data_IF_641168662481
#
_entry.id   IF_641168662481
#
_cell.length_a   1.000
_cell.length_b   1.000
_cell.length_c   1.000
_cell.angle_alpha   90.00
_cell.angle_beta   90.00
_cell.angle_gamma   90.00
#
_symmetry.space_group_name_H-M   'P 1'
#
loop_
_entity.id
_entity.type
_entity.pdbx_description
1 polymer ?
#
# COMPACT_ATOMS: atom_id res chain seq x y z
N UNK A 1 -37.17 2.75 -28.75
CA UNK A 1 -36.47 3.47 -28.92
C UNK A 1 -36.58 4.22 -27.36
N UNK A 2 -35.73 4.86 -26.91
CA UNK A 2 -35.29 5.52 -25.53
C UNK A 2 -36.55 6.43 -25.34
N UNK A 3 -37.30 6.51 -24.46
CA UNK A 3 -38.29 7.12 -23.93
C UNK A 3 -37.66 8.30 -23.29
N UNK A 4 -38.51 9.67 -23.37
CA UNK A 4 -37.78 10.42 -22.44
C UNK A 4 -37.59 10.70 -21.31
N UNK A 5 -38.73 9.53 -20.73
CA UNK A 5 -38.73 8.97 -19.33
C UNK A 5 -37.23 8.22 -18.97
N UNK A 6 -36.96 7.78 -19.80
CA UNK A 6 -35.25 6.69 -19.79
C UNK A 6 -34.53 7.69 -19.99
N UNK A 7 -34.40 8.79 -20.53
CA UNK A 7 -33.04 9.59 -20.57
C UNK A 7 -33.36 10.38 -18.96
N UNK A 8 -34.68 10.62 -18.39
CA UNK A 8 -34.90 11.69 -17.29
C UNK A 8 -34.20 10.75 -16.32
N UNK A 9 -34.39 9.38 -16.04
CA UNK A 9 -34.14 8.12 -14.98
C UNK A 9 -32.47 8.12 -15.16
N UNK A 10 -31.97 8.46 -16.15
CA UNK A 10 -30.86 8.26 -16.32
C UNK A 10 -30.08 9.64 -16.10
N UNK A 11 -30.47 10.80 -16.09
CA UNK A 11 -29.82 12.32 -15.73
C UNK A 11 -30.04 12.05 -13.91
N UNK A 12 -31.23 11.45 -13.20
CA UNK A 12 -31.11 11.59 -11.91
C UNK A 12 -30.11 10.76 -11.39
N UNK A 13 -30.32 9.57 -11.79
CA UNK A 13 -29.20 8.18 -11.61
C UNK A 13 -28.02 9.10 -11.70
N UNK A 14 -27.43 9.70 -12.20
CA UNK A 14 -25.63 10.15 -12.58
C UNK A 14 -25.87 11.17 -12.03
N UNK A 15 -26.52 12.10 -11.36
CA UNK A 15 -26.62 13.31 -10.86
C UNK A 15 -27.06 12.70 -9.13
N UNK A 16 -27.27 11.45 -8.80
CA UNK A 16 -27.38 11.18 -7.79
C UNK A 16 -25.86 10.16 -7.28
N UNK A 17 -25.47 9.37 -8.26
CA UNK A 17 -24.21 9.33 -8.48
C UNK A 17 -22.52 10.02 -8.32
N UNK A 18 -23.27 11.12 -8.88
CA UNK A 18 -21.83 12.30 -8.89
C UNK A 18 -22.21 13.12 -7.38
N UNK A 19 -23.13 13.31 -6.68
CA UNK A 19 -23.10 13.36 -5.08
C UNK A 19 -22.84 12.66 -4.45
N UNK A 20 -22.79 11.58 -4.39
CA UNK A 20 -22.31 10.42 -3.71
C UNK A 20 -20.76 10.17 -3.43
N UNK A 21 -20.06 10.85 -4.79
CA UNK A 21 -18.65 10.64 -5.35
C UNK A 21 -17.97 11.93 -4.74
N UNK A 22 -19.20 13.12 -4.99
CA UNK A 22 -18.25 14.16 -4.33
C UNK A 22 -18.13 14.11 -3.08
N UNK A 23 -19.17 13.47 -2.24
CA UNK A 23 -18.93 13.15 -0.70
C UNK A 23 -17.97 12.51 -0.26
N UNK A 24 -17.64 11.72 -1.32
CA UNK A 24 -16.76 10.43 -0.68
C UNK A 24 -15.40 10.96 -1.04
N UNK A 25 -15.24 11.95 -1.92
CA UNK A 25 -13.83 13.03 -2.30
C UNK A 25 -13.45 13.70 -1.14
N UNK A 26 -14.88 14.48 -0.42
CA UNK A 26 -14.51 15.09 0.75
C UNK A 26 -13.73 14.60 2.12
N UNK A 27 -14.56 13.10 2.40
CA UNK A 27 -14.09 12.49 3.54
C UNK A 27 -12.89 11.62 3.28
N UNK A 28 -12.61 11.35 1.70
CA UNK A 28 -11.27 10.65 1.30
C UNK A 28 -10.14 11.71 1.67
N UNK A 29 -10.14 12.93 1.18
CA UNK A 29 -9.18 14.21 1.65
C UNK A 29 -9.14 14.71 3.21
N UNK A 30 -10.24 14.55 4.16
CA UNK A 30 -10.27 14.50 5.24
C UNK A 30 -9.40 13.63 5.92
N UNK A 31 -9.38 12.17 5.79
CA UNK A 31 -9.13 11.33 6.47
C UNK A 31 -7.36 10.79 5.93
N UNK A 32 -7.51 11.88 4.53
CA UNK A 32 -5.58 11.55 4.10
C UNK A 32 -5.12 13.02 4.83
N UNK A 33 -5.28 13.98 4.83
CA UNK A 33 -5.13 14.99 5.56
C UNK A 33 -4.53 14.56 7.28
N UNK A 34 -5.68 13.54 7.85
CA UNK A 34 -5.13 13.46 9.17
C UNK A 34 -4.26 12.32 9.33
N UNK A 35 -4.14 11.18 8.44
CA UNK A 35 -2.91 10.37 8.12
C UNK A 35 -1.63 11.42 8.14
N UNK A 36 -1.72 12.66 7.06
CA UNK A 36 -0.94 12.90 6.35
C UNK A 36 0.00 13.83 8.09
N UNK A 37 -1.03 14.95 9.14
CA UNK A 37 -0.73 14.86 10.21
C UNK A 37 0.09 14.23 11.34
N UNK A 38 -0.12 12.80 11.29
CA UNK A 38 0.29 11.74 12.08
C UNK A 38 1.25 11.26 11.75
N UNK A 39 1.79 11.44 10.32
CA UNK A 39 2.76 10.94 9.46
C UNK A 39 4.32 12.44 10.08
N UNK A 40 3.58 13.18 10.06
CA UNK A 40 4.39 14.84 10.12
C UNK A 40 4.75 14.64 12.07
N UNK A 41 3.59 14.27 12.68
CA UNK A 41 3.85 14.11 14.32
C UNK A 41 5.27 13.09 14.45
N UNK A 42 4.87 12.11 13.89
CA UNK A 42 5.97 10.41 14.04
C UNK A 42 7.27 11.13 13.57
N UNK A 43 7.43 11.90 12.42
CA UNK A 43 8.91 12.36 12.08
C UNK A 43 10.37 12.69 13.43
N UNK A 44 9.72 13.36 14.39
CA UNK A 44 10.67 13.87 15.22
C UNK A 44 11.14 12.68 15.59
N UNK A 45 10.54 11.82 16.37
CA UNK A 45 10.46 10.45 17.24
C UNK A 45 11.61 9.31 15.86
N UNK A 46 11.00 9.40 14.68
CA UNK A 46 11.73 8.39 13.37
C UNK A 46 12.93 9.17 13.30
N UNK A 47 13.46 10.56 13.06
CA UNK A 47 14.68 11.33 12.79
C UNK A 47 15.86 10.65 14.17
N UNK A 48 15.38 10.87 15.49
CA UNK A 48 15.68 10.64 16.73
C UNK A 48 16.06 8.92 16.76
N UNK A 49 15.26 8.03 16.80
CA UNK A 49 15.55 6.91 16.32
C UNK A 49 16.81 6.07 15.31
N UNK A 50 16.94 7.15 14.15
CA UNK A 50 17.35 6.80 13.17
C UNK A 50 19.05 7.54 13.51
N UNK A 51 18.96 8.62 14.17
CA UNK A 51 20.27 9.18 14.49
C UNK A 51 21.10 7.77 15.64
N UNK A 52 20.27 7.66 16.67
CA UNK A 52 20.56 6.51 17.64
C UNK A 52 20.93 5.41 17.30
N UNK A 53 20.20 4.13 16.20
CA UNK A 53 20.69 3.10 15.75
C UNK A 53 21.59 3.25 14.80
N UNK A 54 21.56 4.74 13.90
CA UNK A 54 22.94 4.74 12.87
C UNK A 54 24.00 4.82 13.49
N UNK A 55 24.15 5.72 14.84
CA UNK A 55 25.52 6.05 15.73
C UNK A 55 25.51 4.25 16.45
N UNK A 56 24.48 3.93 16.88
CA UNK A 56 24.89 2.53 17.54
C UNK A 56 25.87 1.50 16.47
N UNK A 57 25.21 1.43 14.94
CA UNK A 57 25.55 0.09 13.98
C UNK A 57 27.20 0.87 13.52
N UNK A 58 27.23 1.99 13.37
CA UNK A 58 28.82 2.55 13.43
C UNK A 58 29.69 2.17 14.32
N UNK A 59 29.61 2.21 15.40
CA UNK A 59 30.28 1.69 16.19
C UNK A 59 30.68 0.15 16.65
N UNK A 60 29.72 -0.38 16.21
CA UNK A 60 29.41 -2.41 16.67
C UNK A 60 29.98 -3.00 14.70
N UNK A 61 30.70 -3.62 15.01
CA UNK A 61 31.41 -4.04 13.50
C UNK A 61 29.40 -4.96 12.92
N UNK A 62 29.55 -5.46 11.78
CA UNK A 62 28.27 -5.55 11.51
C UNK A 62 28.13 -7.09 11.74
N UNK A 63 29.10 -8.19 12.25
CA UNK A 63 28.65 -9.08 12.80
C UNK A 63 28.14 -9.55 14.16
N UNK A 64 28.37 -8.20 14.81
CA UNK A 64 28.20 -8.46 16.08
C UNK A 64 25.81 -8.34 16.84
N UNK A 65 25.59 -8.35 15.78
CA UNK A 65 24.20 -8.60 15.93
C UNK A 65 23.43 -8.71 14.66
N UNK A 66 22.48 -9.96 14.87
CA UNK A 66 22.26 -10.61 13.48
C UNK A 66 20.88 -9.29 13.05
N UNK A 67 20.40 -8.49 13.18
CA UNK A 67 19.93 -7.60 11.99
C UNK A 67 20.54 -6.49 11.12
N UNK A 68 22.09 -6.39 12.05
CA UNK A 68 23.13 -6.00 11.17
C UNK A 68 23.94 -6.48 10.37
N UNK A 69 23.85 -7.88 9.96
CA UNK A 69 25.09 -8.91 9.49
C UNK A 69 23.81 -8.88 8.35
N UNK A 70 24.86 -8.55 6.98
CA UNK A 70 24.79 -8.83 5.94
C UNK A 70 24.75 -10.16 5.26
N UNK A 71 23.79 -10.86 4.63
CA UNK A 71 23.13 -12.17 4.39
C UNK A 71 23.63 -12.31 2.79
N UNK A 72 24.24 -13.12 2.19
CA UNK A 72 24.12 -13.25 0.76
C UNK A 72 23.53 -14.27 0.46
N UNK A 73 22.90 -15.34 1.27
CA UNK A 73 22.33 -16.40 1.12
C UNK A 73 21.21 -16.26 2.18
N UNK A 74 19.53 -16.41 1.48
CA UNK A 74 18.60 -16.92 2.70
C UNK A 74 17.11 -16.67 2.10
N UNK A 75 16.44 -16.76 2.69
CA UNK A 75 14.80 -16.99 2.61
C UNK A 75 14.29 -15.38 2.14
N UNK A 76 14.07 -14.88 1.14
CA UNK A 76 13.35 -13.42 1.30
C UNK A 76 12.16 -13.63 1.20
N UNK A 77 11.67 -12.01 2.02
CA UNK A 77 10.53 -11.76 2.34
C UNK A 77 9.78 -11.06 2.08
N UNK A 78 9.06 -10.80 1.09
CA UNK A 78 8.33 -9.83 -0.02
C UNK A 78 7.32 -8.95 0.86
N UNK A 79 6.96 -8.21 1.31
CA UNK A 79 6.04 -7.05 1.99
C UNK A 79 5.01 -6.53 1.71
N UNK A 80 3.68 -6.75 0.98
CA UNK A 80 3.64 -6.15 0.66
C UNK A 80 1.74 -5.44 0.71
N UNK A 81 2.10 -4.04 0.69
CA UNK A 81 0.64 -3.38 1.81
C UNK A 81 -0.07 -2.92 0.33
N UNK A 82 -1.46 -3.17 0.76
CA UNK A 82 -2.43 -2.61 -0.40
C UNK A 82 -3.90 -2.01 1.03
N UNK A 83 -4.29 -1.22 0.30
CA UNK A 83 -5.71 -0.87 0.67
C UNK A 83 -6.48 -1.70 0.65
N UNK A 84 -7.84 -1.51 1.85
CA UNK A 84 -8.71 -2.61 2.17
C UNK A 84 -10.27 -2.36 0.96
N UNK A 85 -10.32 -1.42 1.26
CA UNK A 85 -11.71 -0.83 -0.40
C UNK A 85 -10.89 -0.49 -1.82
N UNK A 86 -11.62 -0.87 -2.74
CA UNK A 86 -12.07 -0.49 -4.26
C UNK A 86 -12.05 0.79 -4.02
N UNK A 87 -12.39 1.22 -5.42
CA UNK A 87 -12.51 2.67 -5.90
C UNK A 87 -11.56 4.07 -5.70
N UNK A 88 -9.75 3.17 -5.95
CA UNK A 88 -8.97 3.94 -5.48
C UNK A 88 -8.33 4.24 -6.80
N UNK A 89 -8.70 4.45 -7.90
CA UNK A 89 -8.60 4.23 -9.28
C UNK A 89 -7.07 3.16 -9.01
N UNK A 90 -5.83 3.55 -9.85
CA UNK A 90 -4.56 2.64 -10.14
C UNK A 90 -3.83 2.19 -9.17
N UNK A 91 -3.91 2.47 -7.62
CA UNK A 91 -3.54 2.49 -6.68
C UNK A 91 -3.35 1.21 -6.18
N UNK A 92 -3.81 0.09 -5.79
CA UNK A 92 -3.79 -1.09 -5.90
C UNK A 92 -3.51 -2.00 -6.82
N UNK A 93 -3.64 -1.95 -7.92
CA UNK A 93 -3.42 -2.67 -9.06
C UNK A 93 -1.64 -2.25 -9.58
N UNK A 94 -1.23 -0.59 -9.32
CA UNK A 94 0.23 -1.09 -9.16
C UNK A 94 0.65 -1.33 -8.27
N UNK A 95 0.62 -1.00 -6.83
CA UNK A 95 1.05 -2.33 -6.14
C UNK A 95 1.09 -3.90 -6.74
N UNK A 96 0.62 -4.08 -6.92
CA UNK A 96 -0.01 -5.78 -7.01
C UNK A 96 1.06 -5.71 -8.61
N UNK A 97 0.83 -5.04 -9.43
CA UNK A 97 2.08 -5.38 -10.55
C UNK A 97 3.46 -4.93 -10.07
N UNK A 98 3.42 -4.39 -9.54
CA UNK A 98 5.46 -4.10 -9.04
C UNK A 98 5.52 -5.18 -8.30
N UNK A 99 4.88 -5.58 -7.64
CA UNK A 99 5.16 -7.05 -6.37
C UNK A 99 5.46 -8.11 -7.82
N UNK A 100 4.54 -8.39 -8.78
CA UNK A 100 4.36 -9.34 -9.64
C UNK A 100 6.24 -9.04 -10.38
N UNK A 101 6.49 -8.11 -10.68
CA UNK A 101 7.42 -8.00 -11.29
C UNK A 101 8.82 -8.64 -10.10
N UNK A 102 8.38 -8.19 -9.15
CA UNK A 102 9.84 -8.44 -8.26
C UNK A 102 9.88 -9.60 -8.24
N UNK A 103 8.41 -10.40 -7.88
CA UNK A 103 8.89 -11.84 -7.86
C UNK A 103 9.13 -12.60 -9.47
N UNK A 104 8.79 -12.00 -10.53
CA UNK A 104 9.35 -12.70 -11.20
C UNK A 104 11.10 -12.45 -11.50
N UNK A 105 11.53 -11.58 -11.21
CA UNK A 105 13.19 -11.00 -11.35
C UNK A 105 13.37 -12.11 -10.23
N UNK A 106 13.48 -12.09 -9.35
CA UNK A 106 13.59 -13.15 -7.95
C UNK A 106 14.61 -14.48 -8.19
N UNK A 107 14.16 -14.99 -9.31
CA UNK A 107 14.30 -16.60 -9.95
C UNK A 107 13.97 -17.53 -9.04
N UNK A 108 15.20 -18.38 -8.85
CA UNK A 108 14.75 -19.41 -8.09
C UNK A 108 14.71 -19.06 -6.59
N UNK A 109 14.95 -18.17 -5.98
CA UNK A 109 15.30 -17.54 -4.79
C UNK A 109 13.93 -17.72 -4.22
N UNK A 110 13.70 -18.64 -3.01
CA UNK A 110 12.92 -18.55 -2.22
C UNK A 110 12.13 -17.53 -1.51
N UNK A 111 10.83 -16.29 -2.10
CA UNK A 111 10.21 -15.84 -1.34
C UNK A 111 9.18 -15.65 -0.76
N UNK A 112 9.14 -15.49 0.57
CA UNK A 112 7.60 -16.12 1.42
C UNK A 112 7.13 -14.38 1.44
N UNK A 113 5.81 -14.09 0.78
CA UNK A 113 4.60 -13.23 1.17
C UNK A 113 4.25 -12.89 2.64
N UNK A 114 4.11 -11.15 2.77
CA UNK A 114 3.66 -10.94 3.79
C UNK A 114 2.79 -9.74 3.51
N UNK A 115 1.45 -10.03 3.37
CA UNK A 115 0.14 -9.59 2.58
C UNK A 115 -0.59 -8.78 3.22
N UNK A 116 -0.26 -7.61 3.76
CA UNK A 116 -1.24 -6.21 4.83
C UNK A 116 -2.70 -5.83 3.64
N UNK A 117 -3.62 -5.59 3.88
CA UNK A 117 -4.39 -5.48 2.98
C UNK A 117 -5.38 -6.11 2.25
N UNK A 118 -6.57 -6.58 2.34
CA UNK A 118 -7.71 -7.31 1.74
C UNK A 118 -7.30 -7.57 0.58
N UNK A 119 -6.99 -6.30 -0.54
CA UNK A 119 -6.82 -6.36 -2.20
C UNK A 119 -5.39 -7.42 -1.98
N UNK A 120 -4.66 -7.06 -1.32
CA UNK A 120 -2.76 -7.81 -1.74
C UNK A 120 -3.76 -9.83 -1.39
N UNK A 121 -4.29 -9.73 -0.38
CA UNK A 121 -4.44 -11.29 0.31
C UNK A 121 -5.60 -11.62 -0.69
N UNK A 122 -6.68 -11.40 -1.32
CA UNK A 122 -7.97 -11.25 -2.42
C UNK A 122 -6.83 -12.05 -3.77
N UNK A 123 -6.14 -10.60 -4.04
CA UNK A 123 -4.92 -10.98 -5.03
C UNK A 123 -4.27 -12.38 -5.26
N UNK A 124 -3.41 -12.95 -4.79
CA UNK A 124 -2.57 -13.69 -4.21
C UNK A 124 -3.34 -15.01 -3.90
N UNK A 125 -4.36 -14.95 -2.88
CA UNK A 125 -4.91 -16.13 -2.85
C UNK A 125 -5.86 -17.21 -3.90
N UNK A 126 -5.73 -16.26 -4.94
CA UNK A 126 -6.96 -16.61 -6.00
C UNK A 126 -5.63 -16.78 -7.28
N UNK A 127 -4.39 -17.19 -6.94
CA UNK A 127 -3.18 -17.53 -7.41
C UNK A 127 -2.37 -19.01 -7.01
N UNK A 128 -2.61 -19.01 -5.94
CA UNK A 128 -2.24 -20.52 -5.14
C UNK A 128 -3.78 -21.45 -5.35
#
# INVERSE_FOLDING_TARGET
>A
MATLRDIQRRIRSVQSTQKITKAMKLVAASKFRRAQERIIAARPYATKMRELLGGLAGHTGDETHPLLARRETGRKRLVIITADKGLCGAFNSNILRESLRFLRGAGETSVTLVVVGKKARDFYRRRQ
#
